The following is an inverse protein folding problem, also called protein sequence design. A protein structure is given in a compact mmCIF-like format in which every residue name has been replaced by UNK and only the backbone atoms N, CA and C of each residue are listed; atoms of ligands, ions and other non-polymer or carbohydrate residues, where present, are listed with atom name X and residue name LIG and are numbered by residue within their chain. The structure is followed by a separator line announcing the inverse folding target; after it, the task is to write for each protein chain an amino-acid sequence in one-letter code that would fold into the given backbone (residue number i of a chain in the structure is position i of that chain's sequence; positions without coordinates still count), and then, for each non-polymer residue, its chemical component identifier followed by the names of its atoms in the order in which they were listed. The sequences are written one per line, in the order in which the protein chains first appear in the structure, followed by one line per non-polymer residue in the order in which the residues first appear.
data_IF_291359546137
#
_entry.id   IF_291359546137
#
_cell.length_a   1.000
_cell.length_b   1.000
_cell.length_c   1.000
_cell.angle_alpha   90.00
_cell.angle_beta   90.00
_cell.angle_gamma   90.00
#
_symmetry.space_group_name_H-M   'P 1'
#
loop_
_entity.id
_entity.type
_entity.pdbx_description
1 polymer ?
#
# COMPACT_ATOMS: atom_id res chain seq x y z
N UNK A 1 37.35 7.49 -7.50
CA UNK A 1 36.84 7.27 -6.21
C UNK A 1 35.39 6.55 -6.32
N UNK A 2 35.38 5.08 -5.91
CA UNK A 2 33.96 4.33 -5.80
C UNK A 2 33.03 5.15 -4.36
N UNK A 3 31.85 5.75 -4.80
CA UNK A 3 30.93 6.08 -3.77
C UNK A 3 30.87 4.74 -3.24
N UNK A 4 31.03 4.85 -1.46
CA UNK A 4 30.70 3.40 -0.75
C UNK A 4 29.67 3.41 -0.95
N UNK A 5 29.07 2.22 -0.63
CA UNK A 5 27.57 1.74 -0.94
C UNK A 5 27.21 2.02 0.79
N UNK A 6 25.64 2.07 0.40
CA UNK A 6 24.82 2.18 1.86
C UNK A 6 24.95 1.31 2.90
N UNK A 7 25.18 0.29 2.74
CA UNK A 7 25.62 -1.29 3.40
C UNK A 7 26.79 -1.11 4.16
N UNK A 8 28.08 -0.78 3.63
CA UNK A 8 29.73 -0.44 4.14
C UNK A 8 29.48 0.92 4.75
N UNK A 9 28.66 2.05 4.51
CA UNK A 9 28.92 3.28 5.52
C UNK A 9 27.65 3.24 6.73
N UNK A 10 26.69 2.41 6.69
CA UNK A 10 25.85 1.78 7.65
C UNK A 10 26.62 0.73 8.66
N UNK A 11 27.37 -0.21 8.16
CA UNK A 11 28.14 -1.16 9.03
C UNK A 11 29.45 -0.39 9.50
N UNK A 12 30.05 0.45 8.76
CA UNK A 12 31.35 1.58 9.30
C UNK A 12 30.56 2.47 10.58
N UNK A 13 29.37 3.03 10.50
CA UNK A 13 29.02 3.88 11.60
C UNK A 13 28.52 3.24 13.02
N UNK A 14 27.88 1.89 12.55
CA UNK A 14 27.49 0.86 13.37
C UNK A 14 28.36 0.35 14.89
N UNK A 15 29.65 0.42 14.12
CA UNK A 15 30.86 -0.21 14.77
C UNK A 15 31.76 0.89 15.37
N UNK A 16 31.82 1.99 14.61
CA UNK A 16 32.01 3.27 15.33
C UNK A 16 31.20 3.47 16.63
N UNK A 17 29.94 3.35 16.71
CA UNK A 17 29.08 3.73 17.30
C UNK A 17 29.19 3.00 19.05
N UNK A 18 29.47 1.39 18.54
CA UNK A 18 29.45 0.47 19.28
C UNK A 18 27.97 0.39 19.56
N UNK A 19 27.12 0.23 18.83
CA UNK A 19 25.79 -0.12 18.71
C UNK A 19 25.43 -1.10 18.04
N UNK A 20 24.69 -2.19 18.26
CA UNK A 20 24.49 -3.84 17.77
C UNK A 20 23.32 -3.31 17.05
N UNK A 21 22.65 -4.11 15.88
CA UNK A 21 21.77 -4.12 15.13
C UNK A 21 20.39 -4.36 15.98
N UNK A 22 20.12 -5.26 16.94
CA UNK A 22 18.97 -5.41 17.86
C UNK A 22 18.58 -4.04 18.84
N UNK A 23 19.79 -3.33 19.26
CA UNK A 23 19.13 -1.87 19.16
C UNK A 23 19.39 -1.02 18.44
N UNK A 24 19.78 -1.05 17.46
CA UNK A 24 19.43 -0.04 15.92
C UNK A 24 17.91 -0.43 15.75
N UNK A 25 17.62 -1.47 15.61
CA UNK A 25 16.38 -1.63 15.28
C UNK A 25 15.36 -1.56 16.34
N UNK A 26 15.47 -1.68 17.51
CA UNK A 26 14.46 -1.08 18.66
C UNK A 26 14.44 0.16 18.52
N UNK A 27 15.32 1.01 18.33
CA UNK A 27 15.52 2.70 18.66
C UNK A 27 14.52 2.96 17.41
N UNK A 28 14.72 2.85 16.03
CA UNK A 28 13.87 3.17 15.04
C UNK A 28 12.97 2.36 14.71
N UNK A 29 12.21 1.63 15.82
CA UNK A 29 10.80 1.40 15.06
C UNK A 29 10.67 0.08 14.35
N UNK A 30 11.84 -0.74 13.72
CA UNK A 30 11.54 -1.77 12.93
C UNK A 30 12.42 -2.72 13.55
N UNK A 31 12.03 -4.39 12.40
CA UNK A 31 12.38 -5.77 12.82
C UNK A 31 14.37 -5.56 13.04
N UNK A 32 14.41 -6.24 13.87
CA UNK A 32 16.12 -6.72 13.63
C UNK A 32 16.49 -7.21 12.58
N UNK A 33 15.71 -8.30 11.75
CA UNK A 33 16.08 -8.54 10.36
C UNK A 33 16.15 -7.39 9.03
N UNK A 34 15.21 -6.57 9.31
CA UNK A 34 15.88 -5.39 8.12
C UNK A 34 16.91 -4.50 8.36
N UNK A 35 17.50 -3.96 9.44
CA UNK A 35 18.69 -3.73 10.14
C UNK A 35 20.06 -4.66 9.23
N UNK A 36 19.25 -5.95 9.60
CA UNK A 36 20.71 -7.20 9.34
C UNK A 36 20.72 -7.13 7.16
N UNK A 37 19.42 -6.94 6.73
CA UNK A 37 19.43 -7.12 5.36
C UNK A 37 19.89 -5.84 4.50
N UNK A 38 19.91 -4.72 5.22
CA UNK A 38 20.44 -2.78 4.84
C UNK A 38 22.00 -3.64 5.09
N UNK A 39 22.62 -4.04 6.24
CA UNK A 39 24.06 -4.12 6.91
C UNK A 39 24.72 -5.23 5.68
N UNK A 40 24.17 -6.21 5.52
CA UNK A 40 24.50 -6.74 4.38
C UNK A 40 24.28 -6.63 2.91
N UNK A 41 23.95 -5.53 2.39
CA UNK A 41 23.74 -4.67 1.08
C UNK A 41 22.43 -6.26 0.47
N UNK A 42 21.32 -6.67 1.33
CA UNK A 42 20.74 -7.32 0.37
C UNK A 42 19.43 -6.37 0.07
N UNK A 43 19.43 -5.21 0.60
CA UNK A 43 18.32 -4.15 0.13
C UNK A 43 19.58 -3.00 -0.21
N UNK A 44 19.65 -2.75 -1.19
CA UNK A 44 20.24 -1.79 -1.93
C UNK A 44 19.48 0.19 -1.78
N UNK A 45 18.60 -0.37 -1.51
CA UNK A 45 17.01 1.31 -1.16
C UNK A 45 16.27 0.80 0.07
N UNK A 46 16.71 1.23 1.29
CA UNK A 46 15.82 1.59 1.88
C UNK A 46 14.28 2.41 1.68
N UNK A 47 13.03 1.53 2.04
CA UNK A 47 11.61 2.13 1.86
C UNK A 47 11.20 3.47 1.84
N UNK A 48 11.47 4.01 3.57
CA UNK A 48 11.66 4.65 3.86
C UNK A 48 12.75 5.57 4.38
N UNK A 49 12.33 7.01 4.15
CA UNK A 49 13.52 7.70 4.25
C UNK A 49 13.49 8.47 5.94
N UNK A 50 12.66 8.13 6.55
CA UNK A 50 12.27 8.78 8.06
C UNK A 50 13.27 7.61 8.52
N UNK A 51 13.31 6.43 8.30
CA UNK A 51 13.74 5.10 9.05
C UNK A 51 15.25 5.48 9.13
N UNK A 52 16.01 5.87 7.85
CA UNK A 52 17.47 6.50 7.73
C UNK A 52 17.77 7.76 8.45
N UNK A 53 16.79 8.65 8.58
CA UNK A 53 16.75 9.80 9.56
C UNK A 53 16.86 9.46 11.08
N UNK A 54 16.32 8.82 11.31
CA UNK A 54 16.28 7.56 12.49
C UNK A 54 17.52 7.57 12.99
N UNK A 55 17.74 6.63 11.93
CA UNK A 55 18.95 5.69 12.08
C UNK A 55 20.37 6.82 12.23
N UNK A 56 20.38 7.81 11.36
CA UNK A 56 21.37 8.91 11.46
C UNK A 56 22.04 9.34 12.84
N UNK A 57 20.10 10.00 13.53
CA UNK A 57 20.21 10.48 14.77
C UNK A 57 20.22 9.70 15.53
N UNK A 58 20.30 8.29 15.62
CA UNK A 58 20.86 7.65 17.03
C UNK A 58 22.34 6.99 16.98
N UNK A 59 22.79 7.06 15.55
CA UNK A 59 24.35 7.09 15.39
C UNK A 59 24.92 8.41 15.67
N UNK A 60 24.33 9.60 15.80
CA UNK A 60 24.92 10.63 16.09
C UNK A 60 25.49 11.07 14.93
N UNK A 61 25.31 11.11 13.90
CA UNK A 61 26.21 11.60 12.59
C UNK A 61 26.02 12.79 12.63
N UNK A 62 27.32 13.41 12.20
CA UNK A 62 27.31 14.63 11.52
C UNK A 62 26.48 14.98 10.23
N UNK A 63 26.05 16.52 10.16
CA UNK A 63 25.21 16.57 8.58
C UNK A 63 25.92 16.00 7.50
N UNK A 64 27.17 15.85 7.00
CA UNK A 64 27.95 15.67 6.42
C UNK A 64 27.73 14.18 5.83
N UNK A 65 28.28 13.68 7.10
CA UNK A 65 27.77 11.95 7.14
C UNK A 65 25.98 11.66 7.09
N UNK A 66 25.37 12.29 7.43
CA UNK A 66 23.97 12.20 7.79
C UNK A 66 23.72 11.77 6.17
N UNK A 67 24.07 12.84 4.87
CA UNK A 67 23.60 13.45 3.54
C UNK A 67 24.50 12.41 2.85
N UNK A 68 25.56 11.54 3.06
CA UNK A 68 26.69 10.57 2.83
C UNK A 68 25.37 9.30 2.60
N UNK A 69 25.01 8.97 3.88
CA UNK A 69 24.12 7.89 4.15
C UNK A 69 23.08 8.30 3.58
N UNK A 70 22.06 9.11 3.44
CA UNK A 70 21.16 9.40 2.78
C UNK A 70 21.24 9.31 0.85
N UNK A 71 22.52 9.68 0.47
CA UNK A 71 22.90 9.68 -0.69
C UNK A 71 23.12 8.53 -0.99
N UNK A 72 23.98 7.82 -0.29
CA UNK A 72 24.09 6.27 -0.61
C UNK A 72 22.76 5.34 -0.25
N UNK A 73 21.41 5.60 -0.30
CA UNK A 73 20.44 5.41 0.53
C UNK A 73 19.67 5.55 -0.65
N UNK A 74 20.02 6.28 -1.88
CA UNK A 74 19.58 7.05 -2.83
C UNK A 74 17.97 8.20 -2.05
N UNK A 75 18.10 8.94 -1.14
CA UNK A 75 16.92 9.57 -1.13
C UNK A 75 17.93 10.98 -0.74
N UNK A 76 17.24 11.92 -1.25
CA UNK A 76 18.28 13.98 -1.13
C UNK A 76 18.61 13.99 -0.17
N UNK A 77 19.88 15.12 0.13
CA UNK A 77 20.62 15.15 1.61
C UNK A 77 19.10 16.28 1.94
N UNK A 78 19.54 16.72 3.19
CA UNK A 78 18.87 17.30 4.10
C UNK A 78 18.92 18.64 3.81
N UNK A 79 20.48 19.13 4.17
CA UNK A 79 20.65 20.46 3.78
C UNK A 79 20.63 21.20 2.16
N UNK A 80 20.67 20.40 1.56
CA UNK A 80 20.22 21.01 0.06
C UNK A 80 18.45 21.42 -0.18
N UNK A 81 18.00 20.05 0.84
CA UNK A 81 16.97 20.50 0.83
C UNK A 81 16.01 21.94 1.82
N UNK A 82 16.75 22.19 2.81
CA UNK A 82 16.46 23.35 3.84
C UNK A 82 17.16 24.46 2.63
N UNK A 83 18.59 24.30 1.97
CA UNK A 83 19.21 25.59 1.63
C UNK A 83 18.42 26.08 0.26
N UNK A 84 17.49 25.12 -0.66
CA UNK A 84 16.95 25.74 -1.67
C UNK A 84 15.25 25.59 -1.15
N UNK A 85 14.80 25.59 0.24
CA UNK A 85 13.39 26.01 0.74
C UNK A 85 14.18 27.42 1.13
N UNK A 86 14.77 27.49 1.82
CA UNK A 86 15.66 28.88 2.08
C UNK A 86 15.54 30.04 1.29
N UNK A 87 16.56 29.71 -0.09
CA UNK A 87 16.61 30.47 -1.62
C UNK A 87 14.95 30.56 -2.13
N UNK A 88 14.42 29.66 -1.82
CA UNK A 88 12.70 29.84 -2.23
C UNK A 88 11.60 29.77 -1.74
N UNK A 89 12.31 31.26 -0.05
CA UNK A 89 11.47 31.93 0.42
C UNK A 89 12.03 32.81 0.43
N UNK A 90 11.42 34.03 -0.25
CA UNK A 90 11.88 35.89 -0.67
C UNK A 90 12.51 36.41 1.02
N UNK A 91 13.79 36.41 1.13
CA UNK A 91 14.52 37.12 2.42
C UNK A 91 13.41 38.26 2.44
N UNK A 92 12.49 38.26 3.74
CA UNK A 92 12.12 39.60 3.98
C UNK A 92 12.96 40.63 5.16
N UNK A 93 14.44 40.32 4.19
CA UNK A 93 15.19 41.30 4.37
C UNK A 93 15.33 42.80 4.08
N UNK A 94 14.25 43.45 5.18
CA UNK A 94 14.00 44.91 4.28
C UNK A 94 12.95 45.54 6.05
N UNK A 95 12.85 45.23 6.72
CA UNK A 95 12.09 45.87 8.16
C UNK A 95 13.34 45.97 8.77
N UNK A 96 13.91 47.39 8.85
CA UNK A 96 14.90 48.20 9.51
C UNK A 96 13.94 49.24 10.15
N UNK A 97 14.28 48.57 11.79
CA UNK A 97 14.01 48.86 13.18
C UNK A 97 14.17 50.51 12.99
N UNK A 98 13.41 51.60 12.63
CA UNK A 98 14.07 52.84 13.47
C UNK A 98 13.09 53.04 14.38
N UNK A 99 14.04 52.95 15.56
CA UNK A 99 13.52 53.64 16.60
C UNK A 99 13.24 54.98 16.87
N UNK A 100 12.19 55.70 16.90
CA UNK A 100 11.71 56.76 17.74
C UNK A 100 11.40 56.55 18.88
N UNK A 101 11.70 56.98 20.13
CA UNK A 101 11.21 57.64 21.63
C UNK A 101 9.64 57.79 21.50
N UNK A 102 8.80 57.07 22.23
CA UNK A 102 7.88 57.59 23.35
C UNK A 102 8.47 57.35 24.61
N UNK A 103 8.79 58.34 25.67
CA UNK A 103 8.73 58.83 26.63
C UNK A 103 7.88 59.32 27.19
N UNK A 104 6.35 58.99 27.35
CA UNK A 104 5.46 59.36 28.61
C UNK A 104 3.63 58.68 28.30
N UNK A 105 4.29 57.89 30.01
CA UNK A 105 3.06 57.43 30.17
C UNK A 105 2.88 56.70 31.74
N UNK A 106 3.71 57.06 32.61
CA UNK A 106 3.06 57.47 34.13
C UNK A 106 1.76 56.46 34.49
N UNK A 107 1.80 55.74 35.42
CA UNK A 107 1.17 55.69 36.76
C UNK A 107 -0.30 54.73 36.43
N UNK A 108 -0.24 53.59 37.49
CA UNK A 108 -0.89 53.36 38.80
C UNK A 108 -2.48 53.12 38.20
N UNK A 109 -3.04 52.73 39.73
CA UNK A 109 -3.07 51.02 39.60
C UNK A 109 -4.30 50.20 39.64
N UNK A 110 -4.04 48.77 40.72
CA UNK A 110 -5.19 48.27 41.26
C UNK A 110 -6.75 48.33 41.25
N UNK A 111 -7.15 47.17 41.21
CA UNK A 111 -8.59 46.65 41.30
C UNK A 111 -8.81 45.81 41.11
N UNK A 112 -8.92 44.81 42.44
CA UNK A 112 -9.36 42.92 42.66
C UNK A 112 -10.63 42.71 41.95
N UNK A 113 -10.93 41.55 41.80
CA UNK A 113 -11.96 40.53 41.51
C UNK A 113 -11.92 39.06 42.08
N UNK A 114 -11.90 39.32 43.33
CA UNK A 114 -12.46 37.77 43.90
C UNK A 114 -13.42 37.77 43.07
N UNK A 115 -13.61 36.05 42.67
CA UNK A 115 -15.16 35.29 43.12
C UNK A 115 -15.13 33.93 42.62
N UNK A 116 -15.71 33.15 43.63
CA UNK A 116 -15.75 32.11 43.93
C UNK A 116 -16.55 31.01 42.60
N UNK A 117 -16.36 30.07 42.41
CA UNK A 117 -17.11 29.18 42.44
C UNK A 117 -17.15 27.89 42.03
N UNK A 118 -17.58 26.79 42.66
CA UNK A 118 -16.84 25.17 43.31
C UNK A 118 -17.09 24.51 41.79
N UNK A 119 -17.04 22.94 42.99
CA UNK A 119 -17.96 21.65 42.19
C UNK A 119 -16.68 21.52 40.57
N UNK A 120 -17.10 20.47 40.24
CA UNK A 120 -17.39 18.45 41.19
C UNK A 120 -16.39 17.86 40.97
N UNK A 121 -15.81 17.35 42.10
CA UNK A 121 -15.17 15.71 42.57
C UNK A 121 -16.30 14.80 41.68
N UNK A 122 -15.45 13.74 40.87
CA UNK A 122 -15.88 13.17 40.91
C UNK A 122 -15.42 11.37 40.64
N UNK A 123 -14.91 11.10 42.18
CA UNK A 123 -14.77 9.87 41.88
C UNK A 123 -15.66 8.65 42.69
N UNK A 124 -15.57 7.86 41.70
CA UNK A 124 -16.56 6.88 41.92
C UNK A 124 -15.99 5.63 42.18
N UNK A 125 -16.30 4.96 43.54
CA UNK A 125 -15.69 3.72 44.15
C UNK A 125 -16.54 2.25 43.57
N UNK A 126 -15.75 1.83 43.00
CA UNK A 126 -16.09 0.43 42.79
C UNK A 126 -16.22 -0.64 43.74
N UNK A 127 -17.78 -1.15 44.45
CA UNK A 127 -18.13 -1.96 45.10
C UNK A 127 -17.40 -3.18 44.70
N UNK A 128 -17.33 -4.38 46.10
CA UNK A 128 -16.55 -5.30 45.60
C UNK A 128 -18.21 -6.13 45.61
N UNK A 129 -18.03 -7.44 45.06
CA UNK A 129 -19.14 -8.58 45.59
C UNK A 129 -18.80 -10.01 45.09
N UNK A 130 -18.10 -11.09 45.61
CA UNK A 130 -18.47 -12.32 45.31
C UNK A 130 -17.67 -13.01 44.20
N UNK A 131 -16.82 -13.95 45.39
CA UNK A 131 -16.16 -15.02 45.30
C UNK A 131 -17.21 -15.87 45.20
N UNK A 132 -17.55 -17.39 44.46
CA UNK A 132 -16.76 -18.69 45.39
C UNK A 132 -15.88 -19.44 44.35
N UNK A 133 -14.83 -20.19 45.25
CA UNK A 133 -14.01 -21.30 44.80
C UNK A 133 -14.42 -22.14 43.80
N UNK A 134 -13.70 -22.82 43.31
CA UNK A 134 -13.23 -24.49 43.15
C UNK A 134 -12.18 -24.55 42.10
N UNK A 135 -10.18 -24.52 42.37
CA UNK A 135 -9.79 -25.62 42.81
C UNK A 135 -9.93 -26.28 41.46
N UNK A 136 -8.77 -26.41 40.58
CA UNK A 136 -7.95 -27.53 40.38
C UNK A 136 -6.61 -26.82 39.46
N UNK A 137 -5.48 -27.35 39.99
CA UNK A 137 -4.26 -27.51 39.46
C UNK A 137 -3.97 -28.37 38.92
N UNK A 138 -2.89 -28.92 38.19
CA UNK A 138 -2.03 -30.15 37.38
C UNK A 138 -0.61 -28.94 37.43
N UNK A 139 0.13 -29.05 38.72
CA UNK A 139 1.63 -29.25 38.50
C UNK A 139 2.24 -30.21 37.17
N UNK A 140 2.81 -29.55 36.66
CA UNK A 140 4.30 -30.20 35.80
C UNK A 140 5.53 -29.16 35.82
N UNK A 141 6.43 -29.55 37.10
CA UNK A 141 7.99 -29.82 36.80
C UNK A 141 8.52 -28.56 36.49
N UNK A 142 9.59 -27.84 37.00
CA UNK A 142 10.69 -27.21 36.71
C UNK A 142 11.53 -27.84 36.93
N UNK A 143 12.40 -28.24 36.03
CA UNK A 143 13.59 -29.49 35.63
C UNK A 143 14.95 -28.65 35.34
N UNK A 144 15.82 -28.30 36.61
CA UNK A 144 17.12 -27.51 36.42
C UNK A 144 17.77 -29.16 36.51
N UNK A 145 18.57 -28.73 34.71
CA UNK A 145 19.34 -29.87 34.38
C UNK A 145 21.18 -28.91 34.19
N UNK A 146 21.70 -29.21 35.22
CA UNK A 146 23.12 -29.19 35.41
C UNK A 146 23.98 -28.22 34.87
N UNK A 147 24.34 -27.70 35.15
CA UNK A 147 25.69 -26.64 35.18
C UNK A 147 26.82 -28.39 35.08
N UNK A 148 27.47 -28.06 34.13
CA UNK A 148 28.90 -29.01 34.19
C UNK A 148 29.96 -28.16 33.52
N UNK A 149 31.04 -27.98 34.04
CA UNK A 149 32.09 -27.53 33.68
C UNK A 149 32.66 -28.51 32.95
N UNK A 150 33.58 -27.60 31.80
CA UNK A 150 34.39 -28.35 30.93
C UNK A 150 35.87 -27.56 30.66
N UNK A 151 36.67 -27.78 31.80
CA UNK A 151 37.97 -27.23 31.56
C UNK A 151 38.99 -28.01 31.24
N UNK A 152 40.22 -27.13 30.14
CA UNK A 152 41.30 -28.20 29.76
C UNK A 152 41.29 -28.95 28.02
N UNK A 153 41.61 -28.31 26.71
CA UNK A 153 42.34 -28.72 25.96
C UNK A 153 42.64 -29.69 25.47
N UNK A 154 43.16 -30.37 24.43
CA UNK A 154 44.04 -30.16 23.51
C UNK A 154 44.36 -29.99 22.27
N UNK A 155 44.99 -29.07 21.83
CA UNK A 155 45.93 -28.96 20.39
C UNK A 155 45.94 -30.28 19.37
N UNK A 156 45.13 -30.48 18.24
CA UNK A 156 45.24 -31.99 17.52
C UNK A 156 45.34 -31.31 15.90
N UNK A 157 45.93 -31.15 15.38
CA UNK A 157 46.37 -30.63 13.69
C UNK A 157 45.58 -32.07 13.22
N UNK A 158 44.72 -31.57 12.02
CA UNK A 158 44.51 -32.18 11.09
C UNK A 158 44.19 -31.63 9.73
N UNK A 159 45.06 -31.48 8.78
CA UNK A 159 44.78 -30.85 7.31
C UNK A 159 43.51 -32.29 6.98
N UNK A 160 42.29 -31.66 6.32
CA UNK A 160 41.91 -32.10 5.52
C UNK A 160 41.17 -31.56 4.51
N UNK A 161 41.80 -30.94 3.27
CA UNK A 161 41.64 -30.84 2.32
C UNK A 161 40.54 -31.60 1.67
N UNK A 162 39.23 -30.83 1.57
CA UNK A 162 38.34 -31.61 0.82
C UNK A 162 38.19 -30.49 -0.49
N UNK A 163 38.41 -32.09 -1.23
CA UNK A 163 38.65 -31.84 -3.09
C UNK A 163 37.44 -31.36 -3.29
N UNK A 164 37.13 -30.50 -4.19
CA UNK A 164 35.56 -30.08 -4.38
C UNK A 164 35.56 -30.16 -5.53
N UNK A 165 34.83 -31.36 -6.66
CA UNK A 165 34.73 -31.93 -8.02
C UNK A 165 34.34 -30.44 -8.51
N UNK A 166 34.85 -30.30 -9.94
CA UNK A 166 34.36 -29.17 -10.51
C UNK A 166 33.45 -28.99 -11.61
N UNK A 167 32.10 -28.52 -11.11
CA UNK A 167 31.14 -29.23 -11.71
C UNK A 167 30.74 -28.94 -13.01
N UNK A 168 30.38 -30.16 -13.70
CA UNK A 168 30.22 -30.53 -15.14
C UNK A 168 29.37 -29.51 -15.54
N UNK A 169 29.30 -28.49 -16.33
CA UNK A 169 28.56 -27.77 -17.21
C UNK A 169 27.57 -28.67 -18.41
N UNK A 170 26.07 -28.81 -18.07
CA UNK A 170 24.93 -30.12 -18.55
C UNK A 170 25.44 -29.37 -20.24
N UNK A 171 25.52 -30.52 -20.81
CA UNK A 171 25.97 -30.47 -22.19
C UNK A 171 24.86 -30.65 -23.38
N UNK A 172 24.03 -30.28 -22.83
CA UNK A 172 22.52 -30.22 -22.80
C UNK A 172 21.84 -28.50 -23.79
N UNK A 173 22.66 -27.96 -23.20
CA UNK A 173 22.71 -26.34 -23.72
C UNK A 173 23.10 -25.35 -24.89
N UNK A 174 23.93 -26.97 -25.19
CA UNK A 174 24.92 -26.10 -26.29
C UNK A 174 24.04 -26.59 -28.26
N UNK A 175 23.02 -27.36 -28.08
CA UNK A 175 22.44 -27.19 -29.46
C UNK A 175 21.30 -26.76 -29.67
N UNK A 176 20.79 -26.37 -29.12
CA UNK A 176 19.81 -25.15 -29.64
C UNK A 176 19.78 -23.97 -30.11
N UNK A 177 21.19 -23.37 -29.79
CA UNK A 177 21.79 -21.87 -29.81
C UNK A 177 22.83 -21.35 -31.65
N UNK A 178 23.03 -22.71 -31.53
CA UNK A 178 23.58 -22.66 -33.20
C UNK A 178 22.60 -22.70 -34.34
N UNK A 179 21.72 -22.81 -34.17
CA UNK A 179 20.77 -22.65 -35.50
C UNK A 179 20.39 -21.60 -35.91
N UNK A 180 20.27 -20.39 -35.40
CA UNK A 180 19.08 -18.93 -35.33
C UNK A 180 20.07 -18.06 -35.46
N UNK A 181 21.32 -18.36 -36.44
CA UNK A 181 22.09 -17.23 -36.91
C UNK A 181 22.43 -17.09 -38.74
N UNK A 182 22.05 -18.01 -39.30
CA UNK A 182 21.80 -17.90 -40.88
C UNK A 182 20.26 -17.87 -41.19
N UNK A 183 20.17 -16.85 -42.07
CA UNK A 183 19.20 -16.93 -42.42
C UNK A 183 17.68 -16.02 -42.28
N UNK A 184 18.07 -14.92 -42.38
CA UNK A 184 16.93 -13.56 -41.87
C UNK A 184 15.61 -14.01 -42.61
N UNK A 185 15.77 -14.37 -44.07
CA UNK A 185 14.37 -14.02 -44.70
C UNK A 185 13.53 -15.54 -44.75
N UNK A 186 13.28 -16.89 -44.09
CA UNK A 186 12.97 -17.51 -43.98
C UNK A 186 12.69 -17.87 -42.15
N UNK A 187 13.17 -16.47 -41.19
CA UNK A 187 12.44 -17.27 -39.90
C UNK A 187 10.72 -16.73 -39.69
N UNK A 188 10.38 -15.59 -40.39
CA UNK A 188 9.22 -15.15 -40.62
C UNK A 188 8.18 -16.16 -40.20
N UNK A 189 8.18 -17.31 -41.64
CA UNK A 189 7.38 -17.73 -42.37
C UNK A 189 7.45 -19.14 -41.33
N UNK A 190 8.44 -19.71 -41.01
CA UNK A 190 9.13 -20.33 -40.06
C UNK A 190 7.98 -20.49 -38.60
N UNK A 191 8.40 -19.45 -38.04
CA UNK A 191 7.06 -18.76 -37.00
C UNK A 191 5.87 -19.00 -37.25
N UNK A 192 5.27 -18.75 -38.41
CA UNK A 192 3.71 -18.59 -38.64
C UNK A 192 3.38 -19.71 -39.02
N UNK A 193 3.93 -20.73 -39.45
CA UNK A 193 3.70 -22.17 -39.79
C UNK A 193 3.72 -22.96 -38.44
N UNK A 194 4.40 -22.66 -37.61
CA UNK A 194 4.48 -23.50 -36.45
C UNK A 194 3.39 -23.15 -35.18
N UNK A 195 3.00 -22.07 -35.02
CA UNK A 195 1.17 -21.21 -34.39
C UNK A 195 0.60 -21.88 -35.18
N UNK A 196 0.67 -22.06 -36.86
CA UNK A 196 -0.78 -22.25 -37.58
C UNK A 196 -0.74 -23.80 -36.93
N UNK A 197 0.13 -24.50 -36.87
CA UNK A 197 -0.25 -26.04 -36.71
C UNK A 197 -0.68 -26.38 -35.27
N UNK A 198 0.11 -25.29 -33.92
CA UNK A 198 -0.64 -25.12 -32.72
C UNK A 198 -1.90 -25.24 -33.11
N UNK A 199 -2.53 -24.02 -33.33
CA UNK A 199 -4.14 -23.74 -33.38
C UNK A 199 -5.06 -25.16 -33.56
N UNK A 200 -4.60 -25.33 -34.96
CA UNK A 200 -5.23 -26.80 -35.74
C UNK A 200 -5.12 -27.78 -34.08
N UNK A 201 -4.24 -28.19 -33.77
CA UNK A 201 -3.96 -29.35 -32.75
C UNK A 201 -5.04 -28.86 -31.88
N UNK A 202 -4.81 -27.68 -31.18
CA UNK A 202 -5.64 -27.34 -30.12
C UNK A 202 -7.18 -27.58 -30.33
N UNK A 203 -7.41 -26.99 -31.13
CA UNK A 203 -8.91 -27.17 -32.04
C UNK A 203 -9.53 -28.54 -32.41
N UNK A 204 -8.90 -28.76 -32.96
CA UNK A 204 -8.74 -30.74 -32.91
C UNK A 204 -9.06 -31.03 -31.31
N UNK A 205 -8.10 -31.18 -30.54
CA UNK A 205 -8.45 -31.78 -29.13
C UNK A 205 -10.05 -31.31 -28.03
N UNK A 206 -10.59 -30.10 -28.12
CA UNK A 206 -11.74 -29.86 -27.88
C UNK A 206 -12.79 -30.55 -28.07
N UNK A 207 -12.70 -31.69 -27.03
CA UNK A 207 -14.25 -32.53 -27.37
C UNK A 207 -15.35 -31.63 -27.13
N UNK A 208 -16.61 -31.27 -28.12
CA UNK A 208 -17.57 -30.46 -28.54
C UNK A 208 -18.78 -31.71 -27.65
N UNK A 209 -18.61 -31.24 -26.22
CA UNK A 209 -20.25 -31.75 -25.34
C UNK A 209 -21.11 -30.88 -25.48
N UNK A 210 -22.05 -31.08 -26.64
CA UNK A 210 -23.48 -30.63 -26.58
C UNK A 210 -23.54 -31.93 -25.70
N UNK A 211 -24.72 -31.60 -24.86
CA UNK A 211 -25.19 -32.57 -23.93
C UNK A 211 -26.93 -32.12 -24.48
N UNK A 212 -27.60 -32.88 -24.91
CA UNK A 212 -28.91 -32.78 -25.31
C UNK A 212 -30.00 -32.24 -24.30
N UNK A 213 -30.70 -31.09 -24.07
CA UNK A 213 -30.95 -31.12 -22.51
C UNK A 213 -32.35 -32.52 -23.12
N UNK A 214 -32.56 -32.78 -21.41
CA UNK A 214 -33.62 -33.66 -21.03
C UNK A 214 -34.81 -33.39 -21.03
N UNK A 215 -35.81 -33.73 -21.30
CA UNK A 215 -37.18 -33.48 -21.08
C UNK A 215 -37.72 -33.04 -19.80
N UNK A 216 -37.78 -32.27 -19.07
CA UNK A 216 -38.40 -31.96 -17.88
C UNK A 216 -39.73 -32.46 -18.00
N UNK A 217 -40.15 -33.02 -17.05
CA UNK A 217 -41.65 -33.66 -16.64
C UNK A 217 -42.40 -32.60 -16.21
N UNK A 218 -43.95 -32.22 -16.71
CA UNK A 218 -44.30 -31.32 -16.51
C UNK A 218 -45.04 -31.61 -15.03
N UNK A 219 -44.66 -31.01 -13.85
CA UNK A 219 -45.26 -31.05 -12.51
C UNK A 219 -46.93 -29.87 -12.98
N UNK A 220 -47.73 -30.30 -11.55
CA UNK A 220 -49.26 -29.20 -11.90
C UNK A 220 -49.18 -28.14 -11.15
N UNK A 221 -49.32 -26.92 -12.05
CA UNK A 221 -49.73 -25.41 -12.00
C UNK A 221 -50.57 -25.51 -10.53
N UNK A 222 -50.29 -25.26 -9.61
CA UNK A 222 -50.24 -24.74 -8.11
C UNK A 222 -50.81 -23.09 -8.39
N UNK A 223 -51.55 -22.57 -8.67
CA UNK A 223 -51.92 -21.13 -8.68
C UNK A 223 -52.03 -20.56 -7.47
N UNK A 224 -50.96 -20.38 -7.80
CA UNK A 224 -50.60 -19.15 -6.16
C UNK A 224 -50.95 -17.62 -6.66
N UNK A 225 -52.46 -17.24 -6.21
CA UNK A 225 -52.69 -15.46 -6.24
C UNK A 225 -51.65 -14.73 -6.17
N UNK A 226 -51.20 -13.97 -7.07
CA UNK A 226 -50.12 -12.97 -7.16
C UNK A 226 -50.63 -12.31 -5.94
N UNK A 227 -49.90 -11.80 -5.10
CA UNK A 227 -50.38 -10.30 -4.19
C UNK A 227 -49.50 -9.30 -5.46
N UNK A 228 -50.18 -8.35 -5.60
CA UNK A 228 -49.04 -7.51 -6.61
C UNK A 228 -47.80 -7.17 -5.69
N UNK A 229 -46.32 -7.20 -6.38
CA UNK A 229 -45.35 -6.30 -5.05
C UNK A 229 -45.53 -5.36 -4.70
N UNK A 230 -46.03 -4.91 -3.54
CA UNK A 230 -45.85 -3.46 -3.59
C UNK A 230 -44.33 -3.04 -3.52
N UNK A 231 -44.28 -1.78 -4.72
CA UNK A 231 -43.68 -1.22 -4.77
C UNK A 231 -42.78 -0.65 -3.17
N UNK A 232 -41.90 -1.36 -2.77
CA UNK A 232 -41.05 -0.90 -1.58
C UNK A 232 -40.34 0.62 -2.32
N UNK A 233 -40.65 1.59 -1.67
CA UNK A 233 -40.29 2.54 -1.98
C UNK A 233 -38.50 2.42 -2.17
N UNK A 234 -38.21 3.22 -3.26
CA UNK A 234 -36.30 3.34 -3.60
C UNK A 234 -36.81 4.28 -2.45
N UNK A 235 -35.78 4.02 -1.57
CA UNK A 235 -35.08 4.56 -0.47
C UNK A 235 -34.62 5.71 -1.24
N UNK A 236 -35.09 6.98 -0.92
CA UNK A 236 -33.78 7.88 -1.64
C UNK A 236 -32.70 8.33 -0.86
N UNK A 237 -31.24 8.75 -1.17
CA UNK A 237 -30.36 9.07 -1.11
C UNK A 237 -30.25 10.06 0.08
N UNK A 238 -30.12 10.63 0.74
CA UNK A 238 -30.04 12.01 1.54
C UNK A 238 -29.51 13.07 0.76
N UNK A 239 -29.63 14.48 0.75
CA UNK A 239 -29.54 15.46 -0.26
C UNK A 239 -27.82 15.66 0.22
N UNK A 240 -27.52 15.26 1.10
CA UNK A 240 -25.66 15.60 0.98
C UNK A 240 -24.29 14.93 0.03
N UNK A 241 -25.45 13.52 -1.07
CA UNK A 241 -24.49 12.71 -1.72
C UNK A 241 -24.43 13.54 -2.81
N UNK A 242 -22.82 13.00 -3.56
CA UNK A 242 -22.24 13.52 -4.62
C UNK A 242 -23.21 13.36 -5.86
N UNK A 243 -23.41 14.65 -6.14
CA UNK A 243 -24.02 14.51 -7.70
C UNK A 243 -23.54 15.23 -8.94
N UNK A 244 -23.59 14.63 -9.73
CA UNK A 244 -22.61 15.58 -11.37
C UNK A 244 -24.06 16.39 -11.45
N UNK A 245 -23.27 18.01 -11.92
CA UNK A 245 -23.59 18.87 -12.50
C UNK A 245 -23.97 19.00 -13.85
N UNK A 246 -24.81 19.51 -14.10
CA UNK A 246 -25.46 19.52 -15.72
C UNK A 246 -24.02 19.45 -16.80
N UNK A 247 -23.95 18.68 -17.50
CA UNK A 247 -22.46 18.45 -18.21
C UNK A 247 -21.58 18.06 -17.77
N UNK A 248 -21.21 18.18 -16.58
CA UNK A 248 -20.11 17.40 -16.22
C UNK A 248 -20.04 16.19 -16.06
N UNK A 249 -18.52 16.04 -15.96
CA UNK A 249 -18.39 13.96 -15.88
C UNK A 249 -17.93 13.89 -13.93
N UNK A 250 -18.76 13.22 -13.61
CA UNK A 250 -18.62 12.74 -12.00
C UNK A 250 -17.41 11.49 -12.07
N UNK A 251 -17.07 11.46 -11.48
CA UNK A 251 -16.07 10.35 -10.87
C UNK A 251 -16.59 9.97 -9.66
N UNK A 252 -17.17 8.68 -9.23
CA UNK A 252 -16.76 8.57 -7.41
C UNK A 252 -15.92 7.52 -7.72
N UNK A 253 -15.43 7.73 -6.53
CA UNK A 253 -14.65 6.41 -6.09
C UNK A 253 -15.28 5.88 -4.05
N UNK A 254 -15.09 4.72 -4.33
CA UNK A 254 -16.08 4.58 -2.70
C UNK A 254 -15.21 3.70 -1.78
N UNK A 255 -15.21 3.85 -0.60
CA UNK A 255 -14.85 3.24 -0.04
C UNK A 255 -14.62 1.77 -0.13
N UNK A 256 -13.02 1.47 0.11
CA UNK A 256 -13.10 -0.28 -0.06
C UNK A 256 -13.36 -1.40 0.89
N UNK A 257 -13.94 -1.87 0.91
CA UNK A 257 -14.27 -3.47 1.86
C UNK A 257 -13.08 -3.84 2.33
N UNK A 258 -12.38 -3.98 3.44
CA UNK A 258 -11.44 -4.27 3.92
C UNK A 258 -11.72 -5.34 5.27
N UNK A 259 -11.26 -6.75 4.46
CA UNK A 259 -11.47 -7.92 5.54
C UNK A 259 -10.32 -8.31 6.25
N UNK A 260 -8.97 -7.25 6.20
CA UNK A 260 -8.10 -6.99 7.71
C UNK A 260 -8.53 -6.83 8.62
N UNK A 261 -8.55 -7.36 10.00
CA UNK A 261 -9.09 -7.69 11.33
C UNK A 261 -8.53 -6.51 11.87
N UNK A 262 -7.47 -5.27 11.94
CA UNK A 262 -6.64 -4.61 12.85
C UNK A 262 -6.25 -3.33 11.78
N UNK A 263 -6.41 -3.50 10.58
CA UNK A 263 -6.01 -2.05 9.89
C UNK A 263 -7.08 -1.82 8.93
N UNK A 264 -7.73 -0.46 8.61
CA UNK A 264 -8.62 0.01 7.30
C UNK A 264 -7.52 0.91 6.97
N UNK A 265 -7.36 0.04 5.73
CA UNK A 265 -6.91 1.68 4.51
C UNK A 265 -7.67 2.50 4.34
N UNK A 266 -7.19 4.00 3.86
CA UNK A 266 -7.66 4.84 3.04
C UNK A 266 -7.65 4.41 1.62
N UNK A 267 -7.91 3.68 0.79
CA UNK A 267 -7.77 2.97 -0.69
C UNK A 267 -8.36 4.18 -1.66
N UNK A 268 -9.81 4.00 -0.79
CA UNK A 268 -10.69 5.80 -1.83
C UNK A 268 -9.82 6.82 -2.08
N UNK A 269 -9.58 7.60 -0.44
CA UNK A 269 -8.89 8.97 -0.97
C UNK A 269 -7.13 9.09 -1.57
N UNK A 270 -6.48 7.56 -1.44
CA UNK A 270 -5.23 7.75 -2.34
C UNK A 270 -5.69 7.45 -3.98
N UNK A 271 -6.43 6.83 -4.09
CA UNK A 271 -7.03 6.83 -5.91
C UNK A 271 -7.69 8.17 -6.04
N UNK A 272 -8.48 8.87 -5.40
CA UNK A 272 -9.14 10.03 -5.49
C UNK A 272 -8.08 11.47 -5.99
N UNK A 273 -6.58 11.25 -4.96
CA UNK A 273 -5.81 12.03 -5.17
C UNK A 273 -4.55 11.70 -6.56
N UNK A 274 -4.73 10.24 -6.81
CA UNK A 274 -3.61 10.07 -7.92
C UNK A 274 -4.17 10.39 -9.10
N UNK A 275 -6.22 10.08 -9.18
CA UNK A 275 -6.90 10.60 -10.30
C UNK A 275 -6.84 12.21 -10.46
N UNK A 276 -6.95 13.16 -9.36
CA UNK A 276 -7.36 14.57 -9.35
C UNK A 276 -6.20 15.49 -10.17
N UNK A 277 -4.83 14.60 -9.33
CA UNK A 277 -3.10 15.22 -9.83
C UNK A 277 -3.35 15.34 -11.30
N UNK A 278 -4.09 13.80 -12.17
CA UNK A 278 -3.52 13.43 -13.51
C UNK A 278 -5.34 14.21 -14.36
N UNK A 279 -5.91 14.75 -14.11
CA UNK A 279 -7.14 15.35 -14.31
C UNK A 279 -6.62 16.54 -14.50
N UNK A 280 -6.17 17.34 -13.21
CA UNK A 280 -5.41 18.72 -13.07
C UNK A 280 -4.12 18.70 -14.53
N UNK A 281 -3.56 17.45 -14.34
CA UNK A 281 -2.45 17.96 -15.73
C UNK A 281 -3.21 17.56 -16.97
N UNK A 282 -4.00 16.67 -16.98
CA UNK A 282 -4.44 16.69 -18.47
C UNK A 282 -5.28 17.65 -19.07
N UNK A 283 -6.06 19.03 -18.09
CA UNK A 283 -6.34 19.72 -18.69
C UNK A 283 -8.17 19.43 -18.54
N UNK A 284 -8.73 18.37 -18.35
CA UNK A 284 -10.23 17.57 -18.15
C UNK A 284 -10.85 18.60 -17.07
N UNK A 285 -11.31 20.06 -17.63
CA UNK A 285 -11.93 20.97 -16.73
C UNK A 285 -13.39 20.83 -16.21
N UNK A 286 -13.97 19.80 -16.99
CA UNK A 286 -15.49 19.67 -16.76
C UNK A 286 -15.36 18.26 -15.94
N UNK A 287 -14.29 17.86 -15.12
CA UNK A 287 -14.35 16.16 -14.55
C UNK A 287 -14.44 16.80 -13.36
N UNK A 288 -15.15 16.22 -12.35
CA UNK A 288 -14.80 16.01 -10.70
C UNK A 288 -14.62 15.04 -10.55
N UNK A 289 -13.91 14.53 -9.40
CA UNK A 289 -14.13 12.94 -8.74
C UNK A 289 -13.93 13.73 -7.06
N UNK A 290 -14.83 13.33 -6.51
CA UNK A 290 -15.73 12.48 -5.32
C UNK A 290 -15.65 11.25 -4.72
N UNK A 291 -15.71 11.23 -3.67
CA UNK A 291 -15.50 9.79 -2.79
C UNK A 291 -17.17 9.70 -1.84
N UNK A 292 -17.51 8.53 -2.46
CA UNK A 292 -19.07 8.19 -1.92
C UNK A 292 -18.97 8.09 -0.42
N UNK A 293 -19.77 8.32 0.31
CA UNK A 293 -19.72 7.96 1.81
C UNK A 293 -19.80 6.62 2.20
N UNK A 294 -20.08 5.85 1.62
CA UNK A 294 -20.74 4.29 1.81
C UNK A 294 -19.83 3.09 1.29
N UNK A 295 -19.80 2.27 1.48
CA UNK A 295 -19.03 1.17 1.08
C UNK A 295 -20.03 0.36 -0.68
N UNK A 296 -19.50 -0.02 -1.74
CA UNK A 296 -20.38 -0.89 -2.93
C UNK A 296 -20.04 -2.13 -2.30
N UNK A 297 -21.08 -3.06 -1.57
CA UNK A 297 -21.16 -4.17 -2.07
C UNK A 297 -21.80 -5.19 -2.98
N UNK A 298 -22.33 -4.62 -3.51
CA UNK A 298 -23.30 -5.30 -4.75
C UNK A 298 -23.94 -4.57 -5.98
N UNK A 299 -23.83 -5.36 -6.93
CA UNK A 299 -24.08 -4.59 -8.32
C UNK A 299 -25.95 -3.97 -8.20
N UNK A 300 -26.27 -4.62 -7.55
CA UNK A 300 -27.85 -3.79 -6.98
C UNK A 300 -27.54 -2.51 -6.57
N UNK A 301 -26.44 -2.07 -5.42
CA UNK A 301 -26.69 -1.18 -4.87
C UNK A 301 -26.20 -0.10 -5.28
N UNK A 302 -24.67 -0.36 -6.51
CA UNK A 302 -23.40 0.06 -7.79
C UNK A 302 -25.15 0.81 -8.32
N UNK A 303 -26.25 0.03 -8.97
CA UNK A 303 -26.91 0.61 -9.70
C UNK A 303 -27.78 1.96 -9.31
N UNK A 304 -27.61 1.32 -7.86
CA UNK A 304 -28.65 2.78 -7.08
C UNK A 304 -27.71 3.79 -6.68
N UNK A 305 -26.34 3.72 -6.63
CA UNK A 305 -25.55 5.11 -6.45
C UNK A 305 -25.10 5.25 -8.05
N UNK A 306 -25.02 4.46 -8.69
CA UNK A 306 -25.24 5.42 -10.51
C UNK A 306 -26.11 5.89 -10.45
N UNK A 307 -27.15 5.54 -10.39
CA UNK A 307 -28.46 6.16 -10.52
C UNK A 307 -28.68 7.86 -9.98
N UNK A 308 -28.36 7.49 -9.09
CA UNK A 308 -28.66 8.43 -7.70
C UNK A 308 -27.80 9.60 -8.17
N UNK A 309 -26.81 9.46 -8.11
CA UNK A 309 -25.65 10.51 -8.49
C UNK A 309 -25.23 11.29 -9.92
N UNK A 310 -25.76 10.22 -10.73
CA UNK A 310 -25.84 10.41 -11.85
C UNK A 310 -24.17 10.00 -12.96
N UNK A 311 -23.30 9.64 -11.46
CA UNK A 311 -21.80 9.97 -11.98
C UNK A 311 -21.24 8.79 -13.06
N UNK A 312 -20.74 9.30 -14.13
CA UNK A 312 -20.40 8.95 -15.22
C UNK A 312 -19.47 7.34 -15.15
N UNK A 313 -18.07 7.31 -13.94
CA UNK A 313 -17.60 6.25 -13.38
C UNK A 313 -17.54 6.14 -12.11
N UNK A 314 -17.93 5.21 -11.45
CA UNK A 314 -17.63 4.55 -10.21
C UNK A 314 -16.95 3.39 -9.78
N UNK A 315 -15.71 3.68 -9.21
CA UNK A 315 -14.78 3.13 -9.10
C UNK A 315 -14.72 2.64 -6.96
N UNK A 316 -14.50 0.84 -7.47
CA UNK A 316 -15.16 0.86 -5.77
C UNK A 316 -14.55 -1.13 -5.92
N UNK A 317 -14.38 -1.57 -4.71
CA UNK A 317 -13.36 -2.90 -4.46
C UNK A 317 -13.42 -2.89 -2.95
N UNK A 318 -12.38 -4.69 -2.95
CA UNK A 318 -11.99 -4.93 -1.69
C UNK A 318 -10.80 -5.16 -1.52
N UNK A 319 -10.40 -5.34 -0.43
CA UNK A 319 -8.60 -6.21 0.04
C UNK A 319 -9.06 -7.02 1.13
N UNK A 320 -8.41 -7.98 0.86
CA UNK A 320 -7.52 -8.82 1.73
C UNK A 320 -5.93 -9.04 1.93
N UNK A 321 -5.81 -9.86 3.07
CA UNK A 321 -4.44 -10.20 3.17
C UNK A 321 -3.41 -10.38 1.65
N UNK A 322 -4.37 -11.42 0.52
CA UNK A 322 -3.89 -12.21 -0.54
C UNK A 322 -4.62 -11.57 -1.92
N UNK A 323 -5.40 -10.60 -1.88
CA UNK A 323 -5.66 -9.81 -3.75
C UNK A 323 -6.25 -8.40 -2.54
N UNK A 324 -6.01 -7.41 -3.70
CA UNK A 324 -6.88 -6.50 -4.19
C UNK A 324 -7.81 -6.56 -4.94
N UNK A 325 -9.41 -6.15 -4.93
CA UNK A 325 -9.77 -6.16 -6.15
C UNK A 325 -10.30 -4.73 -6.67
N UNK A 326 -10.41 -4.31 -7.78
CA UNK A 326 -11.20 -3.11 -8.15
C UNK A 326 -11.71 -3.05 -9.27
N UNK A 327 -13.07 -2.92 -9.12
CA UNK A 327 -14.09 -3.03 -9.78
C UNK A 327 -14.77 -0.88 -10.31
N UNK A 328 -14.62 -0.89 -11.23
CA UNK A 328 -14.92 -0.10 -12.44
C UNK A 328 -16.08 0.38 -13.13
N UNK A 329 -17.17 0.59 -13.03
CA UNK A 329 -18.45 0.53 -13.34
C UNK A 329 -18.97 2.19 -13.81
N UNK A 330 -19.44 1.75 -15.27
CA UNK A 330 -20.15 2.97 -15.95
C UNK A 330 -21.69 2.63 -16.10
N UNK A 331 -22.43 3.71 -16.26
CA UNK A 331 -24.12 3.57 -16.65
C UNK A 331 -24.25 2.72 -17.55
N UNK A 332 -23.41 2.68 -18.76
CA UNK A 332 -22.94 2.30 -20.16
C UNK A 332 -22.60 0.80 -20.38
N UNK A 333 -22.95 -0.18 -19.88
CA UNK A 333 -22.51 -1.72 -19.50
C UNK A 333 -20.79 -1.78 -19.38
N UNK A 334 -20.52 -0.75 -18.79
CA UNK A 334 -18.86 -0.67 -18.92
C UNK A 334 -18.81 -1.30 -17.57
N UNK A 335 -18.47 -2.57 -17.69
CA UNK A 335 -17.93 -3.26 -16.71
C UNK A 335 -16.33 -3.67 -16.74
N UNK A 336 -15.23 -2.68 -16.22
CA UNK A 336 -13.75 -3.61 -15.58
C UNK A 336 -13.65 -3.92 -14.78
N UNK A 337 -12.92 -5.20 -14.14
CA UNK A 337 -12.52 -5.34 -13.16
C UNK A 337 -10.50 -5.73 -13.06
N UNK A 338 -9.99 -5.33 -12.18
CA UNK A 338 -8.67 -5.53 -11.62
C UNK A 338 -8.37 -6.11 -10.43
N UNK A 339 -7.97 -7.35 -10.58
CA UNK A 339 -7.36 -8.27 -9.39
C UNK A 339 -5.88 -8.24 -8.83
N UNK A 340 -5.54 -7.79 -8.20
CA UNK A 340 -3.81 -7.67 -7.77
C UNK A 340 -3.96 -8.74 -6.83
N UNK A 341 -3.02 -9.78 -7.22
CA UNK A 341 -2.48 -10.65 -6.51
C UNK A 341 -1.38 -10.89 -5.51
N UNK A 342 -1.23 -10.58 -4.44
CA UNK A 342 -0.12 -10.68 -2.96
C UNK A 342 0.17 -11.87 -2.55
N UNK A 343 1.38 -12.10 -2.60
CA UNK A 343 2.80 -13.31 -2.48
C UNK A 343 2.36 -13.29 -0.53
N UNK A 344 2.17 -11.93 -0.42
CA UNK A 344 2.28 -11.85 1.45
C UNK A 344 1.65 -10.52 1.81
N UNK A 345 1.51 -10.69 2.92
CA UNK A 345 0.37 -9.50 3.98
C UNK A 345 1.33 -7.91 3.63
N UNK A 346 2.55 -7.91 3.79
CA UNK A 346 3.48 -6.93 3.54
C UNK A 346 3.50 -6.54 2.33
N UNK A 347 2.78 -7.15 1.45
CA UNK A 347 2.60 -6.51 -0.06
C UNK A 347 1.82 -5.88 -0.20
N UNK A 348 0.54 -6.10 0.89
CA UNK A 348 -0.66 -5.43 0.55
C UNK A 348 -0.55 -3.60 0.63
N UNK A 349 0.32 -3.19 1.89
CA UNK A 349 0.22 -1.77 1.67
C UNK A 349 1.30 -1.01 0.93
N UNK A 350 2.33 -1.81 0.34
CA UNK A 350 3.34 -1.96 -0.65
C UNK A 350 2.02 -1.09 -2.17
N UNK A 351 1.10 -2.17 -2.38
CA UNK A 351 0.62 -2.14 -3.60
C UNK A 351 -0.73 -0.99 -3.48
N UNK A 352 -1.09 -1.00 -2.34
CA UNK A 352 -2.72 -0.11 -2.35
C UNK A 352 -1.38 1.54 -2.20
N UNK A 353 -0.32 1.42 -1.63
CA UNK A 353 0.37 2.70 -2.29
C UNK A 353 1.00 3.10 -2.85
N UNK A 354 1.07 2.49 -3.76
CA UNK A 354 1.73 2.71 -4.82
C UNK A 354 1.14 2.20 -6.41
N UNK A 355 1.35 0.50 -6.32
CA UNK A 355 1.03 -0.10 -7.72
C UNK A 355 -0.44 0.77 -8.00
N UNK A 356 -1.88 0.54 -6.83
CA UNK A 356 -2.94 0.49 -7.68
C UNK A 356 -3.24 2.26 -7.87
N UNK A 357 -2.92 3.00 -7.00
CA UNK A 357 -3.44 4.34 -7.54
C UNK A 357 -2.47 4.92 -9.39
N UNK A 358 -1.94 4.07 -9.54
CA UNK A 358 -0.90 4.25 -10.55
C UNK A 358 -1.87 3.46 -12.01
N UNK A 359 -2.09 2.18 -11.85
CA UNK A 359 -2.74 1.58 -12.79
C UNK A 359 -4.49 1.63 -12.72
N UNK A 360 -5.16 2.09 -11.70
CA UNK A 360 -6.48 2.35 -11.62
C UNK A 360 -6.41 3.76 -12.33
N UNK A 361 -5.53 4.45 -12.02
CA UNK A 361 -5.29 6.28 -12.77
C UNK A 361 -5.70 5.73 -14.54
N UNK A 362 -4.53 4.83 -15.14
CA UNK A 362 -4.38 4.94 -16.33
C UNK A 362 -5.74 3.97 -17.02
N UNK A 363 -6.46 3.12 -16.27
CA UNK A 363 -7.50 2.59 -16.55
C UNK A 363 -9.24 2.98 -16.46
N UNK A 364 -9.10 3.88 -15.24
CA UNK A 364 -10.01 5.16 -15.47
C UNK A 364 -9.57 6.23 -16.29
N UNK A 365 -8.84 6.51 -16.96
CA UNK A 365 -8.52 7.68 -17.99
C UNK A 365 -9.04 6.63 -19.27
N UNK A 366 -8.76 5.80 -19.80
CA UNK A 366 -9.06 4.85 -20.97
C UNK A 366 -10.66 4.67 -21.23
N UNK A 367 -11.19 4.73 -20.08
CA UNK A 367 -11.89 3.94 -19.73
C UNK A 367 -13.05 5.63 -20.41
N UNK A 368 -13.04 6.52 -19.19
CA UNK A 368 -13.66 8.07 -19.68
C UNK A 368 -12.99 8.73 -21.12
N UNK A 369 -12.65 8.10 -21.52
CA UNK A 369 -11.96 8.47 -23.13
C UNK A 369 -12.69 7.48 -24.26
N UNK A 370 -12.96 6.42 -23.82
CA UNK A 370 -14.67 5.26 -23.99
C UNK A 370 -15.54 5.82 -24.32
N UNK A 371 -15.93 6.18 -22.99
CA UNK A 371 -17.11 6.81 -22.71
C UNK A 371 -17.28 8.30 -23.45
N UNK A 372 -16.30 8.80 -23.35
CA UNK A 372 -16.49 10.12 -24.23
C UNK A 372 -16.77 10.47 -25.53
N UNK A 373 -15.82 9.09 -26.45
CA UNK A 373 -16.43 8.79 -27.97
C UNK A 373 -17.51 8.10 -28.21
N UNK A 374 -18.08 7.79 -27.29
CA UNK A 374 -19.31 6.73 -27.05
C UNK A 374 -20.62 8.04 -27.16
N UNK A 375 -20.16 9.28 -26.67
CA UNK A 375 -21.52 10.51 -26.73
C UNK A 375 -21.43 11.31 -27.28
N UNK A 376 -20.43 11.66 -28.70
CA UNK A 376 -20.55 11.88 -29.96
C UNK A 376 -20.51 11.32 -30.81
#
# INVERSE_FOLDING_TARGET
MSVPTFAALLSEHLTRAGISDTELARSIGVRRQTVFRWKEGLVERPRSREDVLRCAQKLRLTAEERDLLLLAAGFAPEELSTEILREALPSEEGATTTDEDDPNSVDEPDAGNDEEESTEDNGAPIVEQGTPATRTEPVVSNTPMHEMASDALPRGASDMAVTVPPATPSRWLATVRAGLLTNTRYGALGVLAVLGLFVLLVWRTLPARITPAEPVATEPVVQMTLNPPRATATAAFPANYPTAESGAMLLIVAPFDGYTVNEQYNVAGRIQEALATEIANAGLISTTIEIWPEQIRSESYLREVLSASQATLVIWGEYDSGRVRVNLNGPTDIAQQRDFELSSPTELITTITNTLPKEIRILALVTLGRLLRNQG
#
